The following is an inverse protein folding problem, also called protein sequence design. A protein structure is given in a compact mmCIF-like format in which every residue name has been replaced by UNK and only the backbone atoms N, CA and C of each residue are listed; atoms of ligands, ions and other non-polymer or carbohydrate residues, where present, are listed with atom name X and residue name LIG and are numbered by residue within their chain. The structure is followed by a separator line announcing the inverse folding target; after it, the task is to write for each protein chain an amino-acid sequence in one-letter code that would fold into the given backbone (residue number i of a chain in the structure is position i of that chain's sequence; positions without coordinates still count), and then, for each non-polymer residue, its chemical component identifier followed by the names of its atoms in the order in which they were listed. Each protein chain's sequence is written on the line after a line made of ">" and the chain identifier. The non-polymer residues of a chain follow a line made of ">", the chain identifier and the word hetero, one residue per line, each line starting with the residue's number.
data_IF_773360506854
#
_entry.id   IF_773360506854
#
_cell.length_a   1.000
_cell.length_b   1.000
_cell.length_c   1.000
_cell.angle_alpha   90.00
_cell.angle_beta   90.00
_cell.angle_gamma   90.00
#
_symmetry.space_group_name_H-M   'P 1'
#
loop_
_entity.id
_entity.type
_entity.pdbx_description
1 polymer ?
#
# COMPACT_ATOMS: atom_id res chain seq x y z
N UNK A 1 -52.84 19.99 -25.71
CA UNK A 1 -52.07 18.83 -24.77
C UNK A 1 -51.74 18.05 -25.04
N UNK A 2 -50.24 18.03 -25.93
CA UNK A 2 -49.12 17.05 -25.86
C UNK A 2 -48.72 16.35 -25.05
N UNK A 3 -49.59 14.94 -25.20
CA UNK A 3 -48.93 13.65 -23.89
C UNK A 3 -47.23 13.48 -24.65
N UNK A 4 -46.46 13.90 -23.76
CA UNK A 4 -45.08 13.87 -24.13
C UNK A 4 -44.90 12.64 -23.73
N UNK A 5 -44.28 11.93 -24.85
CA UNK A 5 -43.43 10.16 -25.07
C UNK A 5 -42.71 10.80 -23.94
N UNK A 6 -42.67 9.94 -22.59
CA UNK A 6 -41.45 9.90 -22.04
C UNK A 6 -40.65 8.74 -22.41
N UNK A 7 -40.05 9.09 -23.20
CA UNK A 7 -38.38 8.41 -23.52
C UNK A 7 -37.78 7.53 -22.85
N UNK A 8 -37.88 6.02 -23.03
CA UNK A 8 -37.55 4.94 -22.87
C UNK A 8 -36.24 4.83 -22.82
N UNK A 9 -35.58 5.34 -21.44
CA UNK A 9 -34.07 5.10 -21.37
C UNK A 9 -33.54 3.76 -22.30
N UNK A 10 -32.77 3.82 -23.09
CA UNK A 10 -31.87 2.48 -23.73
C UNK A 10 -31.15 1.50 -22.77
N UNK A 11 -31.20 0.03 -22.46
CA UNK A 11 -30.34 -0.30 -22.03
C UNK A 11 -28.98 0.12 -21.92
N UNK A 12 -28.47 0.46 -22.69
CA UNK A 12 -27.19 1.47 -22.51
C UNK A 12 -26.80 2.38 -21.84
N UNK A 13 -27.90 3.16 -22.03
CA UNK A 13 -28.01 4.22 -20.81
C UNK A 13 -28.46 3.82 -19.23
N UNK A 14 -29.32 2.78 -18.98
CA UNK A 14 -29.31 2.04 -17.87
C UNK A 14 -27.96 1.36 -17.45
N UNK A 15 -27.32 0.62 -18.28
CA UNK A 15 -25.60 0.17 -17.72
C UNK A 15 -24.72 1.27 -17.33
N UNK A 16 -24.58 2.78 -18.38
CA UNK A 16 -23.97 3.42 -18.19
C UNK A 16 -24.50 4.62 -16.62
N UNK A 17 -25.69 4.23 -16.56
CA UNK A 17 -26.08 4.97 -15.19
C UNK A 17 -25.32 3.90 -13.65
N UNK A 18 -25.67 2.63 -13.87
CA UNK A 18 -25.57 1.82 -12.86
C UNK A 18 -23.75 1.20 -12.63
N UNK A 19 -23.29 1.83 -13.55
CA UNK A 19 -21.87 1.83 -13.46
C UNK A 19 -21.07 3.21 -12.70
N UNK A 20 -22.11 4.30 -12.92
CA UNK A 20 -21.45 5.33 -11.98
C UNK A 20 -21.23 5.31 -10.21
N UNK A 21 -22.75 4.68 -10.14
CA UNK A 21 -22.87 4.07 -8.72
C UNK A 21 -24.14 3.14 -8.42
N UNK A 22 -24.07 2.39 -7.08
CA UNK A 22 -25.06 1.43 -7.25
C UNK A 22 -26.35 1.63 -6.78
N UNK A 23 -27.45 1.11 -7.87
CA UNK A 23 -28.77 1.58 -7.58
C UNK A 23 -29.43 2.78 -8.87
N UNK A 24 -28.35 3.55 -9.23
CA UNK A 24 -28.91 4.32 -10.26
C UNK A 24 -28.98 3.90 -11.26
N UNK A 25 -29.23 2.66 -11.71
CA UNK A 25 -29.44 1.56 -12.84
C UNK A 25 -31.18 1.13 -12.46
N UNK A 26 -31.40 1.02 -11.48
CA UNK A 26 -32.60 1.02 -10.50
C UNK A 26 -33.47 1.56 -10.85
N UNK A 27 -32.65 2.88 -10.11
CA UNK A 27 -33.54 4.49 -10.86
C UNK A 27 -34.02 5.24 -11.61
N UNK A 28 -33.17 4.50 -12.72
CA UNK A 28 -33.10 4.98 -14.31
C UNK A 28 -34.52 3.64 -14.85
N UNK A 29 -34.58 2.67 -14.14
CA UNK A 29 -36.00 1.97 -14.48
C UNK A 29 -37.07 2.34 -13.67
N UNK A 30 -37.08 3.22 -12.89
CA UNK A 30 -38.14 3.85 -12.14
C UNK A 30 -38.07 2.51 -10.73
N UNK A 31 -37.05 1.73 -10.44
CA UNK A 31 -37.49 1.24 -9.39
C UNK A 31 -36.99 1.90 -8.25
N UNK A 32 -37.95 3.11 -7.52
CA UNK A 32 -37.10 3.80 -6.65
C UNK A 32 -36.89 3.37 -5.58
N UNK A 33 -37.32 2.12 -4.75
CA UNK A 33 -36.66 1.69 -3.49
C UNK A 33 -35.81 0.78 -3.74
N UNK A 34 -35.71 0.08 -4.81
CA UNK A 34 -34.68 -0.80 -5.17
C UNK A 34 -33.49 -0.08 -4.98
N UNK A 35 -33.44 1.06 -5.93
CA UNK A 35 -32.41 2.08 -6.15
C UNK A 35 -31.94 2.54 -5.00
N UNK A 36 -32.90 2.87 -3.90
CA UNK A 36 -32.50 3.89 -2.90
C UNK A 36 -31.58 3.22 -1.50
N UNK A 37 -31.91 1.55 -2.05
CA UNK A 37 -31.56 0.58 -0.70
C UNK A 37 -29.93 0.00 -1.66
N UNK A 38 -30.11 -0.17 -2.57
CA UNK A 38 -28.15 -0.13 -3.21
C UNK A 38 -27.57 1.48 -3.25
N UNK A 39 -28.36 2.58 -3.36
CA UNK A 39 -27.41 3.70 -2.94
C UNK A 39 -26.60 3.67 -1.35
N UNK A 40 -28.08 2.76 -0.47
CA UNK A 40 -27.52 3.45 1.13
C UNK A 40 -26.61 2.06 1.44
N UNK A 41 -27.03 0.83 0.84
CA UNK A 41 -25.92 -0.12 0.74
C UNK A 41 -24.72 -0.14 0.18
N UNK A 42 -24.11 0.62 -1.03
CA UNK A 42 -23.28 1.33 -1.54
C UNK A 42 -21.83 2.36 -0.30
N UNK A 43 -22.77 3.28 0.21
CA UNK A 43 -22.54 4.26 0.99
C UNK A 43 -22.26 3.36 2.62
N UNK A 44 -22.76 2.39 3.17
CA UNK A 44 -22.25 1.67 4.09
C UNK A 44 -20.77 0.53 3.98
N UNK A 45 -21.31 -0.10 2.70
CA UNK A 45 -19.78 -0.44 2.62
C UNK A 45 -18.47 0.01 1.85
N UNK A 46 -18.96 1.64 1.06
CA UNK A 46 -17.55 2.23 1.16
C UNK A 46 -16.96 2.39 2.88
N UNK A 47 -18.05 3.04 3.67
CA UNK A 47 -17.61 3.08 4.98
C UNK A 47 -16.83 2.43 5.78
N UNK A 48 -17.63 1.18 5.40
CA UNK A 48 -16.90 -0.32 5.79
C UNK A 48 -15.52 -0.65 5.53
N UNK A 49 -15.14 -0.51 4.30
CA UNK A 49 -14.15 -0.63 3.18
C UNK A 49 -13.07 0.72 3.89
N UNK A 50 -13.72 1.66 4.39
CA UNK A 50 -12.10 2.92 4.64
C UNK A 50 -11.73 2.42 5.88
N UNK A 51 -13.15 1.98 6.74
CA UNK A 51 -12.65 1.77 8.61
C UNK A 51 -11.73 0.45 8.45
N UNK A 52 -11.95 -0.59 7.37
CA UNK A 52 -11.35 -2.12 7.55
C UNK A 52 -9.88 -1.49 6.97
N UNK A 53 -9.26 -0.63 5.98
CA UNK A 53 -8.28 -0.24 5.18
C UNK A 53 -7.46 0.42 6.31
N UNK A 54 -8.14 1.25 6.66
CA UNK A 54 -7.60 2.02 7.57
C UNK A 54 -7.16 1.01 9.39
N UNK A 55 -7.66 0.01 9.74
CA UNK A 55 -7.24 0.12 10.44
C UNK A 55 -6.49 -1.53 10.49
N UNK A 56 -6.58 -2.22 9.33
CA UNK A 56 -6.01 -3.43 9.02
C UNK A 56 -4.57 -3.53 7.60
N UNK A 57 -4.61 -2.34 7.22
CA UNK A 57 -3.84 -2.10 5.54
C UNK A 57 -2.86 -2.68 6.03
N UNK A 58 -2.02 -1.88 7.88
CA UNK A 58 -0.70 -2.08 8.12
C UNK A 58 -0.79 -3.09 8.57
N UNK A 59 -1.30 -4.43 8.75
CA UNK A 59 -1.27 -5.37 9.87
C UNK A 59 -0.91 -6.82 9.02
N UNK A 60 -0.99 -8.10 9.63
CA UNK A 60 -1.04 -8.80 9.13
C UNK A 60 -2.26 -9.91 8.84
N UNK A 61 -3.18 -8.67 9.22
CA UNK A 61 -4.73 -8.90 8.49
C UNK A 61 -5.02 -8.01 6.89
N UNK A 62 -3.76 -7.28 6.28
CA UNK A 62 -4.29 -6.74 5.18
C UNK A 62 -5.13 -7.53 4.21
N UNK A 63 -4.89 -8.62 3.96
CA UNK A 63 -5.54 -9.50 3.26
C UNK A 63 -7.80 -9.18 3.49
N UNK A 64 -8.05 -8.59 4.62
CA UNK A 64 -9.54 -8.72 4.79
C UNK A 64 -9.77 -7.32 4.02
N UNK A 65 -9.29 -5.90 4.22
CA UNK A 65 -9.64 -4.99 3.87
C UNK A 65 -9.66 -5.13 1.68
N UNK A 66 -8.48 -6.09 1.38
CA UNK A 66 -8.48 -6.35 -0.01
C UNK A 66 -9.51 -7.15 -0.37
N UNK A 67 -9.96 -8.43 0.45
CA UNK A 67 -11.11 -9.26 -0.24
C UNK A 67 -12.32 -8.68 -0.38
N UNK A 68 -12.43 -8.00 1.30
CA UNK A 68 -13.54 -6.70 1.10
C UNK A 68 -14.22 -6.00 -0.33
N UNK A 69 -12.79 -5.02 -0.74
CA UNK A 69 -12.91 -4.65 -1.90
C UNK A 69 -12.73 -5.59 -3.34
N UNK A 70 -12.34 -6.09 -3.15
CA UNK A 70 -12.69 -7.56 -4.38
C UNK A 70 -14.55 -7.81 -4.30
N UNK A 71 -14.99 -8.31 -3.13
CA UNK A 71 -16.57 -8.04 -2.77
C UNK A 71 -17.69 -7.29 -3.42
N UNK A 72 -16.89 -6.05 -3.05
CA UNK A 72 -17.69 -4.90 -3.47
C UNK A 72 -17.70 -4.14 -4.60
N UNK A 73 -16.74 -4.64 -5.45
CA UNK A 73 -16.43 -4.55 -6.84
C UNK A 73 -17.43 -5.09 -7.27
N UNK A 74 -17.15 -7.08 -7.06
CA UNK A 74 -17.98 -8.36 -7.71
C UNK A 74 -19.61 -7.95 -7.21
N UNK A 75 -19.62 -6.82 -6.40
CA UNK A 75 -21.34 -6.76 -6.07
C UNK A 75 -21.67 -5.79 -6.74
N UNK A 76 -21.22 -4.70 -7.20
CA UNK A 76 -21.15 -3.39 -7.97
C UNK A 76 -21.04 -4.10 -9.70
N UNK A 77 -20.56 -5.18 -10.03
CA UNK A 77 -20.56 -5.62 -11.33
C UNK A 77 -21.74 -6.36 -11.51
N UNK A 78 -22.01 -7.25 -10.62
CA UNK A 78 -23.43 -8.14 -10.44
C UNK A 78 -24.81 -6.89 -10.54
N UNK A 79 -24.96 -5.96 -9.60
CA UNK A 79 -25.40 -4.92 -9.79
C UNK A 79 -26.07 -4.23 -11.10
N UNK A 80 -25.05 -4.21 -11.72
CA UNK A 80 -25.18 -3.58 -13.32
C UNK A 80 -25.51 -4.44 -14.04
N UNK A 81 -25.15 -5.42 -14.18
CA UNK A 81 -25.39 -6.48 -15.10
C UNK A 81 -26.99 -6.98 -14.61
N UNK A 82 -27.53 -7.39 -13.58
CA UNK A 82 -28.95 -7.54 -13.22
C UNK A 82 -29.85 -6.32 -13.85
N UNK A 83 -29.52 -4.33 -13.33
CA UNK A 83 -29.75 -3.94 -14.05
C UNK A 83 -30.27 -3.93 -15.72
N UNK A 84 -29.05 -3.94 -16.09
CA UNK A 84 -28.72 -4.48 -17.71
C UNK A 84 -29.52 -5.01 -18.13
N UNK A 85 -30.12 -6.60 -17.21
CA UNK A 85 -30.70 -7.68 -17.74
C UNK A 85 -32.12 -7.01 -17.65
N UNK A 86 -32.43 -6.30 -16.82
CA UNK A 86 -34.02 -5.54 -16.32
C UNK A 86 -34.31 -4.78 -17.53
N UNK A 87 -33.55 -3.98 -18.31
CA UNK A 87 -33.26 -3.07 -19.00
C UNK A 87 -34.27 -3.93 -20.14
N UNK A 88 -32.83 -4.82 -20.45
CA UNK A 88 -33.15 -5.82 -22.13
C UNK A 88 -34.51 -6.63 -21.64
N UNK A 89 -35.07 -7.08 -20.71
CA UNK A 89 -36.39 -7.30 -20.96
C UNK A 89 -37.59 -6.41 -20.68
N UNK A 90 -37.47 -5.42 -20.16
CA UNK A 90 -38.50 -4.56 -20.54
C UNK A 90 -38.50 -3.83 -22.03
N UNK A 91 -37.46 -3.90 -22.73
CA UNK A 91 -37.33 -3.01 -23.69
C UNK A 91 -36.85 -4.32 -25.14
N UNK A 92 -37.78 -5.32 -25.18
CA UNK A 92 -37.38 -6.72 -25.96
C UNK A 92 -37.67 -6.23 -27.50
N UNK A 93 -36.95 -5.83 -28.00
CA UNK A 93 -36.99 -5.66 -29.53
C UNK A 93 -36.70 -4.57 -30.56
N UNK A 94 -36.21 -3.66 -29.96
CA UNK A 94 -35.94 -2.36 -30.73
C UNK A 94 -34.54 -2.10 -30.78
N UNK A 95 -33.40 -2.38 -30.32
CA UNK A 95 -31.94 -1.67 -30.94
C UNK A 95 -30.87 -2.96 -30.26
N UNK A 96 -30.96 -4.40 -31.63
CA UNK A 96 -29.53 -4.88 -31.62
C UNK A 96 -28.32 -4.50 -31.77
N UNK A 97 -27.89 -2.87 -32.01
CA UNK A 97 -26.72 -2.50 -31.74
C UNK A 97 -25.98 -2.32 -30.81
N UNK A 98 -26.72 -2.72 -29.33
CA UNK A 98 -26.02 -2.48 -28.21
C UNK A 98 -24.80 -3.71 -27.75
N UNK A 99 -24.89 -4.57 -28.09
CA UNK A 99 -23.84 -5.51 -27.77
C UNK A 99 -21.91 -5.33 -27.13
N UNK A 100 -21.90 -4.17 -28.44
CA UNK A 100 -20.62 -4.09 -28.35
C UNK A 100 -20.49 -2.84 -27.61
N UNK A 101 -21.36 -1.90 -27.43
CA UNK A 101 -21.41 -0.71 -26.54
C UNK A 101 -21.63 -1.14 -25.46
N UNK A 102 -22.16 -2.42 -24.64
CA UNK A 102 -22.26 -3.07 -23.30
C UNK A 102 -21.15 -3.53 -22.93
N UNK A 103 -20.70 -4.26 -23.99
CA UNK A 103 -19.00 -4.67 -23.35
C UNK A 103 -17.71 -3.75 -23.43
N UNK A 104 -18.20 -2.53 -24.17
CA UNK A 104 -17.10 -1.52 -23.67
C UNK A 104 -17.52 -0.26 -22.83
N UNK A 105 -19.00 -0.38 -22.34
CA UNK A 105 -19.03 -0.06 -20.63
C UNK A 105 -18.96 -0.86 -19.92
N UNK A 106 -18.68 -1.98 -19.55
CA UNK A 106 -18.59 -2.98 -19.00
C UNK A 106 -17.00 -3.12 -18.83
N UNK A 107 -16.16 -2.70 -19.67
CA UNK A 107 -14.57 -2.54 -19.76
C UNK A 107 -14.16 -1.35 -18.40
N UNK A 108 -14.98 -0.19 -18.19
CA UNK A 108 -14.99 0.76 -17.55
C UNK A 108 -14.77 -0.15 -16.44
N UNK A 109 -15.25 -0.90 -15.50
CA UNK A 109 -14.80 -1.29 -14.70
C UNK A 109 -13.59 -2.03 -14.01
N UNK A 110 -12.79 -2.20 -15.18
CA UNK A 110 -11.41 -2.19 -15.39
C UNK A 110 -10.60 -1.36 -14.42
N UNK A 111 -11.23 0.34 -14.51
CA UNK A 111 -10.69 1.39 -13.66
C UNK A 111 -10.92 1.30 -12.50
N UNK A 112 -11.79 0.88 -11.63
CA UNK A 112 -11.93 0.76 -9.79
C UNK A 112 -11.30 -0.36 -9.80
N UNK A 113 -10.98 -1.53 -10.69
CA UNK A 113 -10.61 -2.53 -10.20
C UNK A 113 -9.06 -2.55 -10.17
N UNK A 114 -8.36 -1.87 -11.61
CA UNK A 114 -7.17 -1.45 -11.51
C UNK A 114 -6.53 -0.38 -10.44
N UNK A 115 -7.51 0.57 -10.13
CA UNK A 115 -7.58 1.52 -9.05
C UNK A 115 -7.31 1.11 -7.36
N UNK A 116 -7.98 -0.40 -7.01
CA UNK A 116 -8.25 -1.06 -5.89
C UNK A 116 -7.20 -1.50 -5.71
N UNK A 117 -6.89 -2.59 -6.98
CA UNK A 117 -5.88 -3.89 -7.11
C UNK A 117 -4.71 -3.06 -6.93
N UNK A 118 -4.00 -1.89 -7.75
CA UNK A 118 -2.56 -1.32 -7.49
C UNK A 118 -2.89 -0.51 -6.63
N UNK A 119 -3.46 0.41 -6.40
CA UNK A 119 -3.66 1.21 -4.87
C UNK A 119 -3.74 0.72 -3.33
N UNK A 120 -4.22 -0.46 -3.68
CA UNK A 120 -3.64 -1.22 -2.19
C UNK A 120 -2.50 -2.23 -2.27
N UNK A 121 -2.36 -2.97 -3.34
CA UNK A 121 -0.72 -3.29 -3.14
C UNK A 121 0.12 -2.30 -3.04
N UNK A 122 0.42 -1.15 -3.46
CA UNK A 122 1.43 0.00 -3.60
C UNK A 122 1.08 0.51 -2.00
N UNK A 123 -0.05 0.33 -0.98
CA UNK A 123 0.05 0.60 0.02
C UNK A 123 0.08 -0.42 1.35
N UNK A 124 -0.12 -1.24 1.02
CA UNK A 124 -0.55 -2.69 2.02
C UNK A 124 0.79 -3.63 1.75
N UNK A 125 0.90 -3.37 0.56
CA UNK A 125 2.16 -5.27 0.33
C UNK A 125 3.02 -4.53 0.80
N UNK A 126 3.38 -3.34 1.16
CA UNK A 126 5.15 -2.65 1.95
C UNK A 126 4.91 -2.77 3.14
N UNK A 127 3.71 -2.28 3.98
CA UNK A 127 2.88 -1.60 5.33
C UNK A 127 3.07 -2.84 5.80
N UNK A 128 2.79 -3.68 5.71
CA UNK A 128 2.74 -5.36 6.49
C UNK A 128 3.76 -5.71 6.44
N UNK A 129 4.73 -5.59 6.01
CA UNK A 129 6.32 -6.20 6.51
C UNK A 129 7.22 -5.63 7.70
N UNK A 130 8.18 -6.07 7.98
CA UNK A 130 9.25 -5.57 9.07
C UNK A 130 9.99 -4.69 8.24
N UNK A 131 10.03 -4.27 7.09
CA UNK A 131 10.93 -3.56 6.41
C UNK A 131 10.13 -2.46 5.99
N UNK A 132 8.72 -2.09 6.30
CA UNK A 132 7.66 -1.03 6.55
C UNK A 132 7.63 -0.31 7.75
N UNK A 133 8.33 -1.23 8.63
CA UNK A 133 8.17 -0.50 10.01
C UNK A 133 9.58 0.15 10.09
N UNK A 134 11.00 -0.22 9.26
CA UNK A 134 12.37 0.39 9.24
C UNK A 134 11.80 1.82 7.98
N UNK A 135 10.80 1.93 7.46
CA UNK A 135 11.30 2.86 6.31
C UNK A 135 11.15 4.40 7.03
N UNK A 136 10.34 4.23 8.01
CA UNK A 136 10.05 5.54 8.83
C UNK A 136 11.60 6.06 9.77
N UNK A 137 12.25 4.84 9.51
CA UNK A 137 13.28 5.43 10.13
C UNK A 137 14.56 6.03 9.07
N UNK A 138 14.65 5.01 8.46
CA UNK A 138 15.29 5.15 6.94
C UNK A 138 15.26 6.55 6.37
N UNK A 139 14.19 6.95 6.57
CA UNK A 139 13.41 8.17 6.34
C UNK A 139 13.51 9.47 7.22
N UNK A 140 13.74 9.38 8.13
CA UNK A 140 13.74 10.07 9.62
C UNK A 140 15.31 10.13 10.54
N UNK A 141 16.44 9.52 9.57
CA UNK A 141 17.75 9.42 10.20
C UNK A 141 18.82 10.03 9.49
N UNK A 142 18.46 10.57 7.90
CA UNK A 142 19.48 12.04 7.60
C UNK A 142 19.17 13.00 8.31
N UNK A 143 17.67 13.36 9.11
CA UNK A 143 17.24 14.54 9.57
C UNK A 143 17.84 14.69 11.22
N UNK A 144 17.99 13.30 11.82
CA UNK A 144 18.94 12.97 13.14
C UNK A 144 20.16 13.52 12.67
N UNK A 145 20.79 12.86 11.40
CA UNK A 145 22.46 13.27 10.92
C UNK A 145 22.80 14.54 10.65
N UNK A 146 21.67 15.54 10.67
CA UNK A 146 21.90 16.92 10.49
C UNK A 146 21.62 17.93 12.20
N UNK A 147 20.83 16.71 12.64
CA UNK A 147 20.94 17.61 14.02
C UNK A 147 19.71 17.55 14.36
N UNK A 148 18.83 17.19 13.20
CA UNK A 148 17.18 17.30 14.23
C UNK A 148 16.93 16.49 14.74
N UNK A 149 15.68 15.60 14.81
CA UNK A 149 15.03 14.84 15.49
C UNK A 149 14.84 13.24 14.63
N UNK A 150 14.31 12.33 15.21
CA UNK A 150 13.90 11.37 14.16
C UNK A 150 12.09 11.63 14.49
N UNK A 151 11.35 10.77 13.86
CA UNK A 151 9.54 10.90 13.81
C UNK A 151 9.68 10.48 14.85
N UNK A 152 8.50 11.19 15.76
CA UNK A 152 8.05 11.11 17.04
C UNK A 152 7.58 10.18 17.39
N UNK A 153 6.88 9.10 16.78
CA UNK A 153 6.42 7.86 16.91
C UNK A 153 7.81 6.74 17.37
N UNK A 154 8.91 7.40 17.02
CA UNK A 154 9.98 6.07 16.99
C UNK A 154 10.98 6.78 18.40
N UNK A 155 10.98 8.12 18.41
CA UNK A 155 11.35 8.67 19.80
C UNK A 155 10.40 8.30 21.13
N UNK A 156 9.27 8.29 20.63
CA UNK A 156 8.48 7.88 21.92
C UNK A 156 8.60 6.49 22.35
N UNK A 157 8.53 5.58 21.22
CA UNK A 157 7.45 4.18 21.66
C UNK A 157 9.17 3.03 21.80
N UNK A 158 10.26 3.63 21.20
CA UNK A 158 10.91 2.27 20.49
C UNK A 158 12.75 2.71 21.25
N UNK A 159 12.93 3.54 22.04
CA UNK A 159 14.32 3.83 22.74
C UNK A 159 15.20 3.85 21.63
N UNK A 160 14.83 4.31 20.07
CA UNK A 160 15.54 4.04 19.19
C UNK A 160 16.64 5.11 19.00
N UNK A 161 16.32 6.66 19.65
CA UNK A 161 16.97 7.66 19.64
C UNK A 161 18.75 7.52 19.75
N UNK A 162 18.55 7.04 21.00
CA UNK A 162 20.26 6.85 21.60
C UNK A 162 21.12 6.23 21.00
N UNK A 163 20.83 5.06 20.63
CA UNK A 163 21.41 3.65 19.48
C UNK A 163 21.75 4.49 18.54
N UNK A 164 20.42 5.11 17.83
CA UNK A 164 21.11 5.70 16.93
C UNK A 164 22.00 6.78 16.31
N UNK A 165 21.92 7.83 18.08
CA UNK A 165 22.77 8.91 17.73
C UNK A 165 24.48 8.68 18.01
N UNK A 166 24.30 6.87 18.77
CA UNK A 166 25.66 6.61 18.81
C UNK A 166 26.49 5.98 17.66
N UNK A 167 25.61 5.73 16.80
CA UNK A 167 25.22 5.04 15.51
C UNK A 167 26.27 6.21 14.50
N UNK A 168 25.47 7.26 14.74
CA UNK A 168 26.16 8.22 13.72
C UNK A 168 27.50 8.66 14.70
N UNK A 169 27.48 8.63 15.78
CA UNK A 169 29.28 8.87 16.15
C UNK A 169 29.67 8.08 15.73
N UNK A 170 29.39 7.04 15.97
CA UNK A 170 30.60 6.11 14.89
C UNK A 170 30.95 6.31 13.76
N UNK A 171 29.97 6.52 12.75
CA UNK A 171 29.88 7.01 11.35
C UNK A 171 30.86 8.35 11.44
N UNK A 172 30.94 9.49 12.24
CA UNK A 172 31.39 10.38 12.12
C UNK A 172 33.08 10.38 12.10
N UNK A 173 33.10 9.16 13.43
CA UNK A 173 34.48 8.70 13.47
C UNK A 173 35.32 7.79 12.41
N UNK A 174 34.25 7.02 11.57
CA UNK A 174 35.00 6.41 10.16
C UNK A 174 35.30 7.59 9.28
N UNK A 175 34.52 8.46 9.33
CA UNK A 175 34.10 9.23 7.99
C UNK A 175 35.71 10.13 8.35
N UNK A 176 36.14 10.38 9.56
CA UNK A 176 37.43 11.56 10.03
C UNK A 176 38.59 10.95 9.77
N UNK A 177 38.35 9.11 10.00
CA UNK A 177 39.36 8.73 9.75
C UNK A 177 39.65 7.81 8.10
N UNK A 178 38.58 8.51 7.22
CA UNK A 178 38.98 7.75 6.12
C UNK A 178 39.06 6.95 5.60
N UNK A 179 37.83 6.19 6.42
CA UNK A 179 37.36 4.56 6.18
C UNK A 179 35.90 4.83 5.46
N UNK A 180 35.26 5.99 5.36
CA UNK A 180 34.29 6.40 4.48
C UNK A 180 34.77 6.97 3.10
N UNK A 181 33.32 7.06 2.20
CA UNK A 181 34.04 7.90 1.06
C UNK A 181 34.65 9.05 1.34
N UNK A 182 35.04 9.90 0.80
CA UNK A 182 35.81 11.41 1.00
C UNK A 182 34.73 12.75 1.13
N UNK A 183 33.70 12.04 0.16
CA UNK A 183 32.80 13.43 0.58
C UNK A 183 32.01 13.39 2.00
N UNK A 184 32.08 11.74 2.25
CA UNK A 184 31.18 11.79 3.48
C UNK A 184 30.64 12.83 4.60
N UNK A 185 31.75 13.74 4.81
CA UNK A 185 31.47 15.18 5.12
C UNK A 185 30.61 16.06 4.74
N UNK A 186 30.20 16.02 3.72
CA UNK A 186 30.05 17.09 2.80
C UNK A 186 28.30 17.77 3.52
N UNK A 187 27.36 16.04 3.64
CA UNK A 187 26.36 16.08 4.06
C UNK A 187 26.00 14.88 5.03
N UNK A 188 25.12 15.23 5.94
CA UNK A 188 24.46 14.19 6.40
C UNK A 188 23.88 12.89 5.55
N UNK A 189 23.40 13.03 4.70
CA UNK A 189 23.00 11.85 3.08
C UNK A 189 24.54 10.87 2.82
N UNK A 190 25.51 12.20 2.42
CA UNK A 190 26.93 11.46 2.17
C UNK A 190 27.31 10.87 3.12
N UNK A 191 27.22 11.15 4.29
CA UNK A 191 27.70 10.49 5.81
C UNK A 191 26.74 8.83 5.91
N UNK A 192 25.29 8.83 5.25
CA UNK A 192 24.47 7.68 5.07
C UNK A 192 25.01 7.11 4.25
N UNK A 193 25.12 7.12 3.01
CA UNK A 193 25.29 6.76 1.53
C UNK A 193 26.28 5.26 1.39
N UNK A 194 26.79 4.68 2.21
CA UNK A 194 27.81 3.82 2.64
C UNK A 194 27.06 2.72 3.80
N UNK A 195 25.68 3.40 3.73
CA UNK A 195 25.35 2.28 4.84
C UNK A 195 24.17 1.40 4.63
N UNK A 196 23.91 0.13 4.26
CA UNK A 196 22.84 -0.31 4.09
C UNK A 196 22.03 -1.17 5.38
N UNK A 197 20.85 -1.70 5.55
CA UNK A 197 20.52 -2.15 6.33
C UNK A 197 19.27 -3.75 6.18
N UNK A 198 19.80 -4.20 6.74
CA UNK A 198 19.67 -5.99 5.84
C UNK A 198 18.87 -6.56 7.46
N UNK A 199 16.94 -6.88 6.48
CA UNK A 199 16.33 -7.40 7.96
C UNK A 199 16.48 -9.14 7.78
N UNK A 200 16.78 -9.45 8.58
CA UNK A 200 17.18 -11.00 9.17
C UNK A 200 15.86 -11.46 9.72
N UNK A 201 14.98 -11.89 9.78
CA UNK A 201 13.74 -13.04 10.29
C UNK A 201 14.36 -13.84 11.82
N UNK A 202 14.00 -13.62 12.88
CA UNK A 202 14.59 -14.35 14.07
C UNK A 202 13.28 -15.41 14.05
N UNK A 203 12.28 -14.67 14.13
CA UNK A 203 11.20 -15.88 14.58
C UNK A 203 10.11 -15.05 13.66
N UNK A 204 8.62 -15.72 13.47
CA UNK A 204 7.58 -15.49 12.75
C UNK A 204 7.22 -14.12 13.10
N UNK A 205 7.20 -13.46 14.58
CA UNK A 205 6.77 -12.44 15.10
C UNK A 205 7.75 -11.17 15.37
N UNK A 206 8.90 -11.71 15.02
CA UNK A 206 10.16 -11.24 15.45
C UNK A 206 11.57 -11.31 14.40
N UNK A 207 11.89 -9.71 14.05
CA UNK A 207 12.66 -9.58 13.35
C UNK A 207 14.19 -8.72 13.45
N UNK A 208 15.35 -8.98 13.34
CA UNK A 208 16.82 -7.98 13.65
C UNK A 208 16.56 -7.13 12.42
N UNK A 209 16.98 -5.91 12.54
CA UNK A 209 17.21 -5.59 11.55
C UNK A 209 18.98 -4.81 11.51
N UNK A 210 20.08 -5.44 10.71
CA UNK A 210 21.27 -4.69 10.93
C UNK A 210 21.77 -3.77 9.92
N UNK A 211 22.26 -2.70 10.63
CA UNK A 211 22.50 -1.68 10.14
C UNK A 211 23.97 -1.78 9.79
N UNK A 212 24.57 -1.88 8.46
CA UNK A 212 26.00 -2.04 8.49
C UNK A 212 26.91 -1.06 7.70
N UNK A 213 27.70 -1.28 7.42
CA UNK A 213 28.93 -0.06 6.72
C UNK A 213 28.88 -0.91 5.85
N UNK A 214 28.91 -0.56 4.44
CA UNK A 214 29.12 -1.36 3.27
C UNK A 214 30.66 -0.67 2.58
N UNK A 215 31.43 -1.69 1.83
CA UNK A 215 32.34 -0.85 1.06
C UNK A 215 31.78 -1.44 -0.23
N UNK A 216 31.68 -0.53 -1.48
CA UNK A 216 31.38 -1.03 -2.79
C UNK A 216 32.91 -1.82 -3.61
N UNK A 217 33.16 -3.10 -3.74
CA UNK A 217 34.20 -3.65 -4.22
C UNK A 217 33.65 -4.22 -5.83
N UNK A 218 34.62 -4.05 -7.15
CA UNK A 218 34.31 -4.39 -8.06
C UNK A 218 35.05 -5.94 -8.21
N UNK A 219 33.97 -6.73 -8.46
CA UNK A 219 34.19 -7.86 -8.72
C UNK A 219 34.01 -8.36 -10.14
N UNK A 220 35.06 -9.27 -10.72
CA UNK A 220 34.56 -9.71 -12.11
C UNK A 220 33.22 -10.41 -12.24
N UNK A 221 32.69 -10.12 -13.58
CA UNK A 221 31.37 -10.80 -13.63
C UNK A 221 31.18 -10.97 -14.95
N UNK A 222 30.42 -11.73 -15.63
CA UNK A 222 30.04 -12.35 -16.96
C UNK A 222 28.83 -11.88 -17.12
N UNK A 223 28.46 -11.06 -18.16
CA UNK A 223 27.76 -10.79 -19.12
C UNK A 223 27.31 -12.13 -20.09
N UNK A 224 26.20 -12.60 -19.75
CA UNK A 224 25.68 -13.37 -20.94
C UNK A 224 26.37 -15.09 -20.83
N UNK A 225 27.63 -15.01 -19.87
CA UNK A 225 28.59 -15.89 -20.10
C UNK A 225 30.26 -15.93 -19.98
N UNK A 226 29.98 -14.73 -21.72
CA UNK A 226 30.84 -14.34 -22.54
C UNK A 226 31.82 -13.06 -22.71
N UNK A 227 30.98 -12.52 -21.96
CA UNK A 227 31.54 -10.93 -21.90
C UNK A 227 32.02 -10.59 -20.70
N UNK A 228 33.46 -10.41 -20.59
CA UNK A 228 33.88 -10.22 -19.20
C UNK A 228 33.54 -8.67 -19.04
N UNK A 229 32.77 -8.88 -17.62
CA UNK A 229 32.20 -7.54 -17.20
C UNK A 229 32.40 -7.21 -16.11
N UNK A 230 32.65 -5.99 -14.96
CA UNK A 230 32.79 -5.98 -13.77
C UNK A 230 31.44 -5.19 -12.59
N UNK A 231 31.29 -6.03 -11.74
CA UNK A 231 30.19 -5.87 -11.15
C UNK A 231 29.97 -5.23 -9.96
N UNK A 232 29.85 -4.03 -9.48
CA UNK A 232 29.83 -3.23 -8.25
C UNK A 232 29.02 -4.03 -6.91
N UNK A 233 29.76 -5.07 -5.77
CA UNK A 233 29.19 -5.68 -4.70
C UNK A 233 29.26 -5.18 -3.44
N UNK A 234 28.55 -4.66 -2.86
CA UNK A 234 28.22 -4.14 -1.60
C UNK A 234 29.14 -5.22 -0.34
N UNK A 235 30.33 -4.92 0.26
CA UNK A 235 30.80 -6.04 1.07
C UNK A 235 30.58 -5.31 2.71
N UNK A 236 29.65 -6.31 3.45
CA UNK A 236 29.38 -5.37 4.79
C UNK A 236 30.81 -5.50 5.58
N UNK A 237 31.22 -4.47 5.86
CA UNK A 237 32.63 -3.88 6.82
C UNK A 237 32.29 -4.43 8.35
N UNK A 238 31.26 -3.13 8.59
CA UNK A 238 31.10 -3.59 10.18
C UNK A 238 30.03 -2.70 10.63
N UNK A 239 29.25 -3.56 11.37
CA UNK A 239 27.46 -3.56 12.06
C UNK A 239 27.65 -1.95 12.81
N UNK A 240 27.06 -1.01 12.57
CA UNK A 240 26.98 0.19 13.74
C UNK A 240 25.56 -0.08 14.96
N UNK A 241 24.51 -0.49 13.64
CA UNK A 241 23.30 -0.61 14.97
C UNK A 241 22.54 -1.59 14.56
N UNK A 242 22.17 -2.42 15.40
CA UNK A 242 21.13 -3.43 15.50
C UNK A 242 19.91 -3.08 16.07
N UNK A 243 18.65 -3.09 15.05
CA UNK A 243 17.26 -3.18 15.41
C UNK A 243 16.43 -4.11 15.88
N UNK A 244 16.05 -4.13 16.76
CA UNK A 244 14.90 -5.35 17.16
C UNK A 244 13.60 -4.89 16.88
N UNK A 245 12.52 -5.78 15.84
CA UNK A 245 11.57 -5.49 15.07
C UNK A 245 10.47 -6.68 15.97
N UNK A 246 9.28 -6.37 15.96
CA UNK A 246 8.27 -7.31 17.01
C UNK A 246 6.55 -6.78 16.46
N UNK A 247 6.16 -8.16 15.80
CA UNK A 247 4.67 -7.59 15.48
C UNK A 247 3.82 -7.60 16.87
N UNK A 248 3.26 -6.66 16.90
CA UNK A 248 2.45 -6.21 18.58
C UNK A 248 1.01 -6.36 17.67
N UNK A 249 0.50 -6.64 19.00
CA UNK A 249 -1.55 -6.93 18.62
C UNK A 249 -1.43 -5.22 18.88
N UNK A 250 -2.73 -5.13 18.01
CA UNK A 250 -2.77 -3.54 17.13
C UNK A 250 -4.78 -3.45 17.90
N UNK A 251 -4.90 -2.21 18.09
CA UNK A 251 -6.23 -1.86 18.68
C UNK A 251 -6.99 -1.36 17.40
N UNK A 252 -8.16 -1.84 16.88
CA UNK A 252 -8.68 -1.08 15.83
C UNK A 252 -9.17 0.01 15.93
N UNK A 253 -10.02 1.06 15.40
CA UNK A 253 -10.22 2.18 16.05
C UNK A 253 -11.74 1.53 16.54
N UNK A 254 -12.29 2.15 17.68
CA UNK A 254 -13.02 1.82 18.33
C UNK A 254 -12.87 0.69 19.28
N UNK A 255 -11.59 0.68 19.56
CA UNK A 255 -11.16 -0.31 20.59
C UNK A 255 -11.18 -1.41 20.43
N UNK A 256 -11.23 -2.53 19.51
CA UNK A 256 -11.81 -3.60 18.97
C UNK A 256 -10.27 -3.92 18.93
N UNK A 257 -10.09 -5.53 19.38
CA UNK A 257 -9.38 -6.31 19.69
C UNK A 257 -9.34 -7.35 19.08
N UNK A 258 -9.31 -7.85 17.35
CA UNK A 258 -9.29 -8.57 16.46
C UNK A 258 -8.18 -9.45 15.93
N UNK A 259 -6.94 -9.68 16.89
CA UNK A 259 -5.55 -10.37 17.01
C UNK A 259 -4.80 -10.10 15.62
N UNK A 260 -5.20 -8.83 15.32
CA UNK A 260 -4.35 -8.32 13.86
C UNK A 260 -3.32 -7.26 14.75
N UNK A 261 -1.79 -7.71 14.21
CA UNK A 261 -0.37 -7.81 14.13
C UNK A 261 0.07 -6.73 13.72
N UNK A 262 0.72 -5.77 14.21
CA UNK A 262 1.72 -4.53 13.15
C UNK A 262 3.34 -4.68 13.53
N UNK A 263 4.25 -4.83 12.83
CA UNK A 263 5.25 -4.76 13.06
C UNK A 263 5.99 -3.21 13.78
N UNK A 264 6.53 -3.33 14.39
CA UNK A 264 7.15 -1.63 15.20
C UNK A 264 8.52 -1.86 15.67
N UNK A 265 9.27 -1.40 15.68
CA UNK A 265 10.38 -0.95 16.38
C UNK A 265 10.48 -1.23 17.58
N UNK A 266 11.06 -1.86 18.30
CA UNK A 266 10.79 -2.34 19.76
C UNK A 266 11.95 -1.82 20.85
N UNK A 267 13.51 -1.91 20.34
CA UNK A 267 14.80 -1.65 20.95
C UNK A 267 15.82 -1.62 19.88
N UNK A 268 16.85 -0.39 20.17
CA UNK A 268 17.79 -0.56 19.05
C UNK A 268 19.25 -0.59 20.15
N UNK A 269 20.23 -1.54 19.68
CA UNK A 269 21.23 -1.65 20.62
C UNK A 269 22.69 -1.18 19.69
N UNK A 270 23.51 -0.41 19.47
CA UNK A 270 24.63 0.39 19.29
C UNK A 270 25.54 -1.16 19.18
N UNK A 271 26.33 -1.36 17.87
CA UNK A 271 26.85 -2.39 18.10
C UNK A 271 28.30 -2.15 18.71
#
# INVERSE_FOLDING_TARGET
>A
MTSGEAGTIGPSAVLRRALLAWGLGDLALGRRWAGMAWLVAEILAVVALVFLSIGLADTTWYLIPFLAGVLFLTAWAVQAALAYQAALREGAGRDLGGSRAAAASMAWLTVPLLLWGTGFWLVSGTASSPAAALDRFETSWPALASGGSLDAGLETDGGVYGPARSALGTLQRLCAQGSLSSDCSASARNLLRDVRIAVVPAWPDEATADVTVVSFERRPSRFLGIFSATDLVSVPRQTVLTIHLRALPVRLPGGLELGARRWRIVSAVPA
#
